data_IF_946659653043
#
_entry.id   IF_946659653043
#
_cell.length_a   1.000
_cell.length_b   1.000
_cell.length_c   1.000
_cell.angle_alpha   90.00
_cell.angle_beta   90.00
_cell.angle_gamma   90.00
#
_symmetry.space_group_name_H-M   'P 1'
#
loop_
_entity.id
_entity.type
_entity.pdbx_description
1 polymer ?
#
# COMPACT_ATOMS: atom_id res chain seq x y z
N UNK A 1 -16.00 -9.02 14.50
CA UNK A 1 -16.38 -7.64 15.28
C UNK A 1 -14.63 -8.25 16.17
N UNK A 2 -13.88 -7.23 15.86
CA UNK A 2 -12.57 -6.87 16.70
C UNK A 2 -12.33 -6.02 17.92
N UNK A 3 -13.03 -6.33 18.76
CA UNK A 3 -13.12 -5.47 20.16
C UNK A 3 -12.11 -5.45 20.37
N UNK A 4 -11.00 -4.25 20.76
CA UNK A 4 -10.05 -4.16 21.30
C UNK A 4 -11.06 -3.93 23.14
N UNK A 5 -11.57 -5.23 23.51
CA UNK A 5 -12.14 -4.98 24.80
C UNK A 5 -10.97 -4.65 25.97
N UNK A 6 -11.08 -3.45 26.17
CA UNK A 6 -10.27 -3.29 27.51
C UNK A 6 -11.67 -2.64 28.44
N UNK A 7 -12.44 -3.90 29.23
CA UNK A 7 -12.90 -3.48 30.37
C UNK A 7 -12.65 -2.77 31.36
N UNK A 8 -13.27 -1.51 31.93
CA UNK A 8 -13.19 -1.02 33.06
C UNK A 8 -13.17 -2.08 34.22
N UNK A 9 -12.29 -2.05 35.30
CA UNK A 9 -12.38 -2.56 36.52
C UNK A 9 -12.26 -4.28 36.90
N UNK A 10 -10.95 -4.70 37.07
CA UNK A 10 -10.34 -5.88 37.55
C UNK A 10 -9.49 -6.08 38.42
N UNK A 11 -9.62 -5.96 39.52
CA UNK A 11 -8.47 -5.71 40.52
C UNK A 11 -8.45 -7.33 40.99
N UNK A 12 -7.91 -8.37 40.49
CA UNK A 12 -7.50 -9.62 41.41
C UNK A 12 -6.67 -10.85 40.07
N UNK A 13 -5.18 -10.74 40.81
CA UNK A 13 -4.49 -11.38 40.13
C UNK A 13 -4.68 -12.73 39.90
N UNK A 14 -4.57 -13.26 38.61
CA UNK A 14 -4.46 -14.24 38.50
C UNK A 14 -3.77 -14.46 36.59
N UNK A 15 -2.62 -15.40 36.55
CA UNK A 15 -1.65 -15.29 35.56
C UNK A 15 -2.29 -15.72 34.48
N UNK A 16 -2.13 -14.50 33.07
CA UNK A 16 -2.44 -15.04 32.32
C UNK A 16 -1.69 -15.90 31.02
N UNK A 17 -2.38 -17.27 31.30
CA UNK A 17 -1.95 -18.46 30.12
C UNK A 17 -2.39 -18.02 28.95
N UNK A 18 -2.17 -17.00 28.67
CA UNK A 18 -2.58 -17.25 26.97
C UNK A 18 -2.05 -18.14 26.01
N UNK A 19 -3.80 -19.24 25.78
CA UNK A 19 -3.99 -20.30 24.68
C UNK A 19 -2.88 -19.93 23.62
N UNK A 20 -1.87 -20.10 23.08
CA UNK A 20 -1.81 -19.50 21.72
C UNK A 20 -2.36 -20.61 20.81
N UNK A 21 -3.64 -20.28 19.98
CA UNK A 21 -3.91 -20.78 19.27
C UNK A 21 -3.45 -20.68 17.99
N UNK A 22 -1.85 -21.59 17.52
CA UNK A 22 -1.37 -21.86 16.60
C UNK A 22 -1.77 -22.23 15.47
N UNK A 23 -2.63 -20.74 14.60
CA UNK A 23 -3.24 -20.55 13.07
C UNK A 23 -1.72 -21.36 12.49
N UNK A 24 -1.69 -22.15 12.12
CA UNK A 24 -0.91 -23.01 10.85
C UNK A 24 -1.71 -22.49 9.47
N UNK A 25 -1.29 -21.60 8.76
CA UNK A 25 -1.54 -20.87 7.74
C UNK A 25 -1.59 -22.04 6.65
N UNK A 26 -2.62 -22.12 5.27
CA UNK A 26 -2.17 -23.10 4.16
C UNK A 26 -1.44 -22.60 3.57
N UNK A 27 -0.26 -23.70 3.08
CA UNK A 27 0.97 -23.06 2.17
C UNK A 27 0.78 -22.52 1.06
N UNK A 28 -0.57 -21.31 0.56
CA UNK A 28 -0.29 -20.43 -0.40
C UNK A 28 -1.02 -19.26 0.07
N UNK A 29 -0.45 -18.16 -0.08
CA UNK A 29 -1.01 -16.79 -0.04
C UNK A 29 -2.15 -16.07 -0.77
N UNK A 30 -3.20 -16.50 -1.32
CA UNK A 30 -3.48 -16.46 -2.55
C UNK A 30 -4.46 -15.12 -2.62
N UNK A 31 -4.66 -14.05 -3.40
CA UNK A 31 -5.20 -13.06 -3.72
C UNK A 31 -6.95 -12.76 -3.24
N UNK A 32 -6.99 -14.00 -3.23
CA UNK A 32 -8.20 -14.45 -3.36
C UNK A 32 -8.74 -14.48 -2.08
N UNK A 33 -7.94 -14.63 -0.81
CA UNK A 33 -8.27 -14.61 0.63
C UNK A 33 -9.58 -13.82 0.82
N UNK A 34 -10.14 -14.36 1.97
CA UNK A 34 -11.52 -13.64 2.77
C UNK A 34 -10.76 -12.43 3.57
N UNK A 35 -11.51 -11.55 3.33
CA UNK A 35 -11.81 -10.09 4.00
C UNK A 35 -11.05 -10.19 5.72
N UNK A 36 -11.56 -11.32 6.45
CA UNK A 36 -11.33 -11.31 7.53
C UNK A 36 -9.64 -12.07 7.56
N UNK A 37 -9.33 -12.91 6.73
CA UNK A 37 -7.80 -13.32 7.28
C UNK A 37 -6.98 -12.37 6.43
N UNK A 38 -7.40 -11.65 5.57
CA UNK A 38 -6.25 -10.34 5.13
C UNK A 38 -6.38 -9.51 5.79
N UNK A 39 -7.48 -9.08 6.93
CA UNK A 39 -7.62 -8.30 7.85
C UNK A 39 -6.89 -8.32 9.05
N UNK A 40 -6.56 -9.78 9.36
CA UNK A 40 -5.75 -10.37 10.32
C UNK A 40 -4.22 -10.01 10.50
N UNK A 41 -3.84 -10.44 8.78
CA UNK A 41 -2.42 -10.26 8.32
C UNK A 41 -2.30 -9.18 8.41
N UNK A 42 -2.58 -8.03 8.09
CA UNK A 42 -2.68 -6.59 8.04
C UNK A 42 -2.70 -6.25 9.32
N UNK A 43 -3.38 -6.78 10.30
CA UNK A 43 -3.27 -6.55 11.75
C UNK A 43 -1.93 -7.04 12.70
N UNK A 44 -1.33 -8.09 12.02
CA UNK A 44 -0.51 -8.58 12.60
C UNK A 44 1.06 -8.13 11.86
N UNK A 45 1.00 -7.53 10.66
CA UNK A 45 1.73 -6.68 10.24
C UNK A 45 1.89 -5.22 11.04
N UNK A 46 1.42 -4.71 11.20
CA UNK A 46 0.98 -3.20 12.09
C UNK A 46 1.74 -3.48 13.51
N UNK A 47 1.32 -4.93 13.78
CA UNK A 47 1.96 -4.91 15.04
C UNK A 47 3.09 -5.78 15.24
N UNK A 48 3.87 -5.92 13.91
CA UNK A 48 5.18 -6.63 13.96
C UNK A 48 5.09 -8.11 14.61
N UNK A 49 4.24 -9.09 14.10
CA UNK A 49 3.78 -10.00 14.27
C UNK A 49 3.67 -11.06 12.65
N UNK A 50 3.91 -10.02 12.02
CA UNK A 50 3.38 -11.08 10.76
C UNK A 50 4.86 -11.96 10.16
N UNK A 51 4.61 -13.12 9.33
CA UNK A 51 5.42 -13.46 8.88
C UNK A 51 6.42 -12.96 7.40
N UNK A 52 7.44 -13.12 6.96
CA UNK A 52 7.92 -12.68 6.22
C UNK A 52 7.44 -12.93 5.04
N UNK A 53 6.53 -13.96 4.64
CA UNK A 53 5.74 -14.62 3.53
C UNK A 53 4.31 -13.52 3.79
N UNK A 54 4.12 -13.05 5.08
CA UNK A 54 2.78 -12.48 4.87
C UNK A 54 3.19 -11.07 4.47
N UNK A 55 4.18 -10.66 4.76
CA UNK A 55 4.75 -9.18 4.45
C UNK A 55 4.97 -8.84 3.06
N UNK A 56 5.51 -10.36 2.48
CA UNK A 56 6.26 -10.34 1.19
C UNK A 56 4.47 -10.26 -0.09
N UNK A 57 3.59 -11.00 0.67
CA UNK A 57 2.07 -10.98 0.14
C UNK A 57 1.55 -9.94 0.00
N UNK A 58 2.04 -8.78 1.04
CA UNK A 58 1.52 -7.44 1.34
C UNK A 58 1.91 -6.91 0.41
N UNK A 59 3.24 -6.71 0.04
CA UNK A 59 4.24 -6.03 -0.43
C UNK A 59 3.91 -5.81 -2.70
N UNK A 60 2.90 -6.94 -2.63
CA UNK A 60 3.01 -7.29 -4.24
C UNK A 60 2.06 -6.27 -4.66
N UNK A 61 2.45 -5.98 -5.68
CA UNK A 61 1.08 -4.97 -6.77
C UNK A 61 -0.03 -5.54 -6.62
N UNK A 62 -0.66 -6.15 -7.05
CA UNK A 62 -1.85 -6.63 -6.85
C UNK A 62 -2.86 -6.36 -5.66
N UNK A 63 -1.88 -6.61 -4.93
CA UNK A 63 -2.73 -6.68 -3.35
C UNK A 63 -2.64 -5.38 -2.59
N UNK A 64 -1.64 -4.43 -2.89
CA UNK A 64 -1.47 -2.71 -2.91
C UNK A 64 -2.49 -2.46 -2.57
N UNK A 65 -3.80 -2.05 -3.36
CA UNK A 65 -5.11 -1.75 -3.17
C UNK A 65 -5.57 -1.85 -2.42
N UNK A 66 -5.78 -2.82 -2.35
CA UNK A 66 -6.68 -3.68 -0.70
C UNK A 66 -5.98 -3.71 0.01
N UNK A 67 -4.64 -3.73 0.32
CA UNK A 67 -4.03 -3.36 1.74
C UNK A 67 -4.26 -1.91 2.28
N UNK A 68 -4.41 -0.84 1.15
CA UNK A 68 -4.46 0.69 1.46
C UNK A 68 -6.25 0.79 2.01
N UNK A 69 -6.61 -0.05 1.13
CA UNK A 69 -7.87 0.32 1.66
C UNK A 69 -8.42 -0.14 3.34
N UNK A 70 -7.46 -0.92 3.77
CA UNK A 70 -7.92 -1.74 5.15
C UNK A 70 -7.03 -1.18 5.87
N UNK A 71 -5.96 -0.33 5.36
CA UNK A 71 -4.89 0.84 6.12
C UNK A 71 -6.16 2.08 6.57
N UNK A 72 -6.53 2.58 5.32
CA UNK A 72 -7.55 3.90 5.23
C UNK A 72 -8.34 3.60 6.39
N UNK A 73 -9.37 2.58 6.19
CA UNK A 73 -10.25 2.27 7.11
C UNK A 73 -9.81 2.00 8.92
N UNK A 74 -8.78 1.12 9.21
CA UNK A 74 -8.00 1.35 10.41
C UNK A 74 -7.17 2.68 11.02
N UNK A 75 -6.94 3.36 10.22
CA UNK A 75 -6.81 4.98 10.14
C UNK A 75 -7.98 5.88 11.02
N UNK A 76 -9.51 5.79 10.06
CA UNK A 76 -10.51 5.89 10.36
C UNK A 76 -11.10 5.62 11.95
N UNK A 77 -11.00 4.20 11.87
CA UNK A 77 -11.10 4.19 13.15
C UNK A 77 -10.67 4.39 14.42
N UNK A 78 -8.61 4.29 14.29
CA UNK A 78 -8.52 5.05 15.42
C UNK A 78 -8.64 6.47 15.60
N UNK A 79 -9.17 7.15 14.60
CA UNK A 79 -9.51 9.05 14.92
C UNK A 79 -11.06 9.16 15.34
N UNK A 80 -11.70 8.25 15.07
CA UNK A 80 -13.16 8.12 15.78
C UNK A 80 -12.58 7.54 16.85
N UNK A 81 -12.04 6.43 17.22
CA UNK A 81 -11.51 6.48 19.06
C UNK A 81 -10.95 7.78 19.66
N UNK A 82 -10.53 8.42 18.91
CA UNK A 82 -9.84 9.63 20.02
C UNK A 82 -10.33 10.68 19.16
N UNK A 83 -11.78 10.93 18.42
CA UNK A 83 -13.15 11.38 18.86
C UNK A 83 -13.76 11.47 20.19
N UNK A 84 -14.32 10.01 19.91
CA UNK A 84 -15.22 9.46 21.31
C UNK A 84 -14.34 9.67 22.66
N UNK A 85 -13.04 9.35 22.57
CA UNK A 85 -12.13 9.39 24.01
C UNK A 85 -12.88 11.13 24.44
N UNK A 86 -12.14 12.14 23.85
CA UNK A 86 -12.48 13.49 23.82
C UNK A 86 -13.58 13.95 24.10
N UNK A 87 -14.45 12.98 23.70
CA UNK A 87 -16.17 13.34 24.31
C UNK A 87 -16.47 12.62 25.54
N UNK A 88 -16.34 11.68 25.81
CA UNK A 88 -16.46 11.27 27.15
C UNK A 88 -15.49 11.80 28.23
N UNK A 89 -14.50 11.71 27.67
CA UNK A 89 -13.60 12.83 28.77
C UNK A 89 -14.21 14.48 28.91
N UNK A 90 -14.74 14.95 28.21
CA UNK A 90 -15.48 16.20 28.30
C UNK A 90 -16.80 15.81 29.48
N UNK A 91 -17.75 14.88 29.03
CA UNK A 91 -18.88 14.59 29.83
C UNK A 91 -18.47 13.90 31.26
N UNK A 92 -17.19 13.44 31.44
CA UNK A 92 -16.75 12.45 32.37
C UNK A 92 -16.25 13.97 33.76
N UNK A 93 -15.56 14.91 32.99
CA UNK A 93 -15.31 15.94 33.45
C UNK A 93 -16.50 16.75 34.17
N UNK A 94 -17.40 17.06 33.36
CA UNK A 94 -18.61 17.96 34.00
C UNK A 94 -19.38 16.85 35.07
N UNK A 95 -19.55 15.71 34.63
CA UNK A 95 -19.85 14.98 36.15
C UNK A 95 -19.19 14.68 37.56
N UNK A 96 -17.44 14.86 36.98
CA UNK A 96 -16.67 15.34 37.97
C UNK A 96 -17.18 16.87 39.10
N UNK A 97 -17.22 17.91 38.09
CA UNK A 97 -17.20 18.46 38.76
C UNK A 97 -18.87 18.58 39.43
N UNK A 98 -19.93 18.01 39.05
CA UNK A 98 -20.89 18.28 39.56
C UNK A 98 -21.21 17.33 41.21
N UNK A 99 -19.95 16.44 41.56
CA UNK A 99 -19.39 15.81 42.53
C UNK A 99 -18.77 16.58 44.11
N UNK A 100 -18.70 17.87 43.09
CA UNK A 100 -17.52 18.75 44.20
C UNK A 100 -16.32 18.05 44.56
N UNK A 101 -15.54 18.27 45.99
CA UNK A 101 -14.31 17.56 46.10
C UNK A 101 -13.92 16.14 46.21
N UNK A 102 -14.90 15.45 46.51
CA UNK A 102 -14.86 13.81 46.14
C UNK A 102 -14.67 13.69 44.39
N UNK A 103 -14.95 14.51 43.79
CA UNK A 103 -15.12 13.70 42.23
C UNK A 103 -13.49 14.46 41.64
N UNK A 104 -12.92 15.15 42.54
CA UNK A 104 -11.57 15.58 42.31
C UNK A 104 -10.61 14.38 41.53
N UNK A 105 -10.40 13.30 42.71
CA UNK A 105 -9.80 12.42 42.96
C UNK A 105 -10.38 11.01 41.42
N UNK A 106 -11.24 10.97 41.15
CA UNK A 106 -11.78 10.37 40.32
C UNK A 106 -11.63 10.75 38.88
N UNK A 107 -11.86 11.93 38.68
CA UNK A 107 -11.55 12.92 37.64
C UNK A 107 -9.78 12.38 37.15
N UNK A 108 -9.18 12.68 37.83
CA UNK A 108 -7.82 12.65 37.45
C UNK A 108 -7.17 10.79 37.83
N UNK A 109 -7.83 10.48 37.83
CA UNK A 109 -7.73 8.98 37.26
C UNK A 109 -8.39 8.40 35.85
N UNK A 110 -9.66 8.72 35.83
CA UNK A 110 -10.04 8.86 34.23
C UNK A 110 -9.13 9.55 33.22
N UNK A 111 -9.23 10.93 33.59
CA UNK A 111 -8.20 11.69 32.76
C UNK A 111 -6.90 11.11 32.56
N UNK A 112 -6.56 10.72 33.33
CA UNK A 112 -4.91 9.68 33.53
C UNK A 112 -5.07 8.47 32.27
N UNK A 113 -6.30 7.91 32.47
CA UNK A 113 -6.49 6.75 31.35
C UNK A 113 -6.76 6.86 30.26
N UNK A 114 -7.56 7.84 30.27
CA UNK A 114 -8.13 8.74 28.84
C UNK A 114 -6.99 8.97 27.73
N UNK A 115 -5.82 9.93 28.44
CA UNK A 115 -4.68 10.41 28.01
C UNK A 115 -4.09 9.16 27.45
N UNK A 116 -3.80 7.84 28.71
CA UNK A 116 -3.00 6.90 27.93
C UNK A 116 -3.96 5.95 26.78
N UNK A 117 -5.14 5.62 27.13
CA UNK A 117 -5.99 5.41 25.71
C UNK A 117 -5.62 6.59 24.19
N UNK A 118 -5.48 7.98 24.47
CA UNK A 118 -5.77 8.54 23.65
C UNK A 118 -4.29 8.33 22.90
N UNK A 119 -3.20 8.33 23.58
CA UNK A 119 -2.00 8.20 23.42
C UNK A 119 -1.33 6.53 22.27
N UNK A 120 -2.36 5.78 23.51
CA UNK A 120 -2.47 4.76 22.49
C UNK A 120 -2.74 4.36 21.10
N UNK A 121 -3.85 4.92 20.72
CA UNK A 121 -4.98 5.32 19.23
C UNK A 121 -3.71 6.01 18.76
N UNK A 122 -3.39 7.08 18.83
CA UNK A 122 -2.15 8.11 17.91
C UNK A 122 -0.88 7.36 17.46
N UNK A 123 -0.17 6.59 18.70
CA UNK A 123 0.93 5.69 18.24
C UNK A 123 0.60 4.75 16.97
N UNK A 124 -1.31 3.99 17.40
CA UNK A 124 -1.83 3.39 16.11
C UNK A 124 -1.60 3.78 14.80
N UNK A 125 -2.31 5.30 14.85
CA UNK A 125 -2.60 5.69 13.64
C UNK A 125 -0.67 6.36 13.01
N UNK A 126 -0.11 6.96 13.90
CA UNK A 126 1.60 6.83 13.17
C UNK A 126 1.98 5.34 12.53
N UNK A 127 1.67 4.24 13.36
CA UNK A 127 1.80 3.29 11.87
C UNK A 127 1.33 3.05 11.06
N UNK A 128 0.22 3.29 11.43
CA UNK A 128 -0.57 2.92 9.55
C UNK A 128 -0.22 4.15 8.83
N UNK A 129 0.22 5.52 9.42
CA UNK A 129 0.83 6.37 8.39
C UNK A 129 1.61 5.86 7.65
N UNK A 130 2.66 5.32 8.38
CA UNK A 130 4.08 5.20 7.73
C UNK A 130 3.84 3.95 7.12
N UNK A 131 3.00 3.24 6.86
CA UNK A 131 2.50 2.33 5.68
C UNK A 131 1.95 2.46 4.65
N UNK A 132 1.23 3.45 4.92
CA UNK A 132 0.44 4.21 3.74
C UNK A 132 1.44 5.03 3.42
N UNK A 133 2.43 5.83 3.45
CA UNK A 133 3.80 5.95 2.55
C UNK A 133 4.38 4.91 2.49
N UNK A 134 4.24 3.95 2.87
CA UNK A 134 5.43 2.98 2.11
C UNK A 134 4.63 2.28 0.76
N UNK A 135 3.40 2.20 0.86
CA UNK A 135 2.53 1.58 -0.47
C UNK A 135 2.23 2.94 -1.25
N UNK A 136 2.17 3.99 -1.03
CA UNK A 136 2.55 4.93 -1.66
C UNK A 136 3.53 4.99 -2.60
N UNK A 137 5.60 4.54 -2.14
CA UNK A 137 6.35 4.76 -2.39
C UNK A 137 6.37 3.41 -3.36
N UNK A 138 6.00 2.67 -3.12
CA UNK A 138 6.47 1.02 -4.15
C UNK A 138 5.22 1.04 -5.13
N UNK A 139 4.12 2.11 -5.14
CA UNK A 139 3.25 2.58 -5.97
C UNK A 139 3.86 3.68 -7.52
N UNK A 140 4.92 4.36 -6.98
CA UNK A 140 5.81 5.23 -7.54
C UNK A 140 7.14 4.23 -7.93
N UNK A 141 7.45 3.86 -7.77
CA UNK A 141 8.53 2.55 -8.16
C UNK A 141 8.07 1.78 -9.29
N UNK A 142 6.70 0.98 -9.21
CA UNK A 142 6.26 0.36 -9.72
C UNK A 142 6.17 0.91 -11.01
N UNK A 143 5.37 2.25 -11.29
CA UNK A 143 4.93 3.46 -12.20
C UNK A 143 6.65 4.17 -12.85
N UNK A 144 7.58 3.75 -11.93
CA UNK A 144 8.94 4.50 -12.79
C UNK A 144 9.57 3.54 -13.66
N UNK A 145 9.40 1.87 -13.46
CA UNK A 145 9.46 1.10 -13.91
C UNK A 145 8.97 0.44 -15.23
N UNK A 146 7.74 0.69 -15.54
CA UNK A 146 6.71 0.90 -16.51
C UNK A 146 7.09 1.93 -17.27
N UNK A 147 7.53 3.16 -17.09
CA UNK A 147 8.12 4.45 -17.61
C UNK A 147 9.56 4.25 -18.50
N UNK A 148 10.47 3.45 -17.95
CA UNK A 148 11.88 3.56 -18.24
C UNK A 148 11.97 2.25 -19.30
N UNK A 149 10.99 1.37 -19.33
CA UNK A 149 11.00 0.24 -20.56
C UNK A 149 9.99 1.04 -21.45
N UNK A 150 9.10 1.84 -21.48
CA UNK A 150 8.21 2.36 -22.64
C UNK A 150 9.59 3.22 -23.58
N UNK A 151 10.23 4.13 -22.40
CA UNK A 151 10.83 5.75 -23.14
C UNK A 151 12.03 4.82 -23.35
N UNK A 152 12.80 3.95 -22.58
CA UNK A 152 13.65 3.24 -23.43
C UNK A 152 13.27 2.60 -25.30
N UNK A 153 12.16 1.80 -25.26
CA UNK A 153 11.69 1.34 -26.30
C UNK A 153 11.38 2.10 -27.44
N UNK A 154 10.84 3.00 -27.26
CA UNK A 154 10.72 4.24 -28.25
C UNK A 154 11.60 4.64 -29.09
N UNK A 155 13.12 5.26 -27.65
CA UNK A 155 14.17 6.31 -28.23
C UNK A 155 14.91 5.15 -28.98
N UNK A 156 14.92 3.93 -28.59
CA UNK A 156 16.07 2.75 -29.58
C UNK A 156 15.04 2.56 -30.59
N UNK A 157 14.17 2.67 -30.96
CA UNK A 157 12.71 2.50 -32.17
C UNK A 157 13.50 3.78 -32.92
N UNK A 158 13.49 5.07 -32.36
CA UNK A 158 13.19 6.15 -32.77
C UNK A 158 14.82 6.67 -33.88
N UNK A 159 15.92 6.00 -33.14
CA UNK A 159 17.62 6.07 -33.38
C UNK A 159 17.50 4.84 -34.46
N UNK A 160 16.99 3.72 -34.15
CA UNK A 160 17.02 2.86 -35.53
C UNK A 160 16.21 3.30 -36.81
N UNK A 161 14.81 3.93 -36.90
CA UNK A 161 14.43 4.46 -37.87
C UNK A 161 15.43 5.62 -38.59
N UNK A 162 15.98 6.38 -37.29
CA UNK A 162 17.07 7.85 -37.91
C UNK A 162 17.46 6.91 -38.72
N UNK A 163 18.46 6.01 -38.59
CA UNK A 163 19.61 5.04 -38.82
C UNK A 163 19.28 4.28 -40.14
N UNK A 164 17.90 4.01 -40.53
CA UNK A 164 17.76 3.44 -41.83
C UNK A 164 17.52 4.80 -42.46
N UNK A 165 16.75 5.71 -42.06
CA UNK A 165 16.30 6.53 -43.04
C UNK A 165 17.64 7.03 -43.73
N UNK A 166 18.69 7.79 -42.64
CA UNK A 166 19.36 8.12 -43.35
C UNK A 166 20.89 6.85 -44.25
N UNK A 167 20.73 5.67 -43.88
CA UNK A 167 21.40 4.78 -44.83
C UNK A 167 20.74 4.35 -46.51
N UNK A 168 19.46 4.55 -46.21
CA UNK A 168 18.40 4.28 -47.45
C UNK A 168 18.31 5.94 -48.34
N UNK A 169 19.01 7.19 -47.52
CA UNK A 169 19.35 8.45 -48.20
C UNK A 169 20.57 7.91 -48.83
N UNK A 170 21.64 7.39 -47.46
CA UNK A 170 22.98 7.70 -48.80
C UNK A 170 23.05 6.63 -50.25
N UNK A 171 22.36 5.65 -49.64
CA UNK A 171 22.34 4.76 -51.00
C UNK A 171 21.82 5.01 -52.00
N UNK A 172 20.93 6.31 -51.93
CA UNK A 172 20.46 6.88 -53.06
C UNK A 172 20.43 8.39 -53.70
N UNK A 173 21.50 8.90 -52.95
CA UNK A 173 22.61 10.11 -53.63
C UNK A 173 23.46 9.65 -54.33
N UNK A 174 24.46 7.93 -53.94
CA UNK A 174 24.47 6.91 -54.48
C UNK A 174 24.26 6.63 -56.29
N UNK A 175 23.25 6.37 -55.96
CA UNK A 175 22.61 6.42 -57.99
C UNK A 175 22.18 7.29 -58.24
N UNK A 176 23.09 7.34 -60.05
CA UNK A 176 22.42 8.17 -60.75
C UNK A 176 21.07 7.88 -61.79
N UNK A 177 19.84 7.78 -61.09
CA UNK A 177 18.50 7.21 -61.90
C UNK A 177 17.77 7.68 -61.45
N UNK A 178 16.29 8.80 -61.41
CA UNK A 178 15.79 9.29 -60.95
C UNK A 178 14.44 8.21 -60.88
N UNK A 179 14.13 7.83 -59.99
CA UNK A 179 12.85 7.53 -59.54
C UNK A 179 12.44 7.02 -57.99
N UNK A 180 11.75 8.50 -57.12
CA UNK A 180 11.72 8.07 -56.08
C UNK A 180 10.63 6.86 -55.30
N UNK A 181 9.87 6.96 -56.54
CA UNK A 181 8.43 5.55 -56.19
C UNK A 181 9.18 4.28 -55.31
N UNK A 182 10.32 3.46 -55.71
CA UNK A 182 10.90 2.81 -55.26
C UNK A 182 11.80 2.64 -54.00
N UNK A 183 12.01 3.95 -52.99
CA UNK A 183 12.11 4.38 -52.09
C UNK A 183 11.36 4.32 -51.26
N UNK A 184 9.83 4.44 -51.28
CA UNK A 184 8.91 4.23 -50.75
C UNK A 184 8.36 3.42 -50.08
N UNK A 185 8.39 2.22 -51.78
CA UNK A 185 8.23 1.14 -51.74
C UNK A 185 9.03 0.03 -50.66
N UNK A 186 10.34 0.21 -50.54
CA UNK A 186 11.52 -0.21 -49.48
C UNK A 186 11.45 0.09 -48.50
N UNK A 187 11.07 1.44 -47.85
CA UNK A 187 10.58 1.58 -46.49
C UNK A 187 9.62 0.91 -46.41
N UNK A 188 8.56 0.61 -47.31
CA UNK A 188 7.25 -0.34 -46.60
C UNK A 188 7.44 -1.54 -45.92
N UNK A 189 8.29 -2.18 -47.15
CA UNK A 189 9.21 -3.64 -46.97
C UNK A 189 9.34 -3.73 -45.91
N UNK A 190 10.47 -3.27 -45.49
CA UNK A 190 11.69 -3.05 -44.52
C UNK A 190 10.81 -3.14 -43.32
N UNK A 191 9.50 -2.01 -42.99
CA UNK A 191 8.83 -2.06 -41.93
C UNK A 191 8.21 -3.19 -41.50
N UNK A 192 7.91 -3.56 -42.95
CA UNK A 192 6.36 -5.29 -42.91
C UNK A 192 7.27 -6.38 -42.36
N UNK A 193 8.89 -6.35 -42.80
CA UNK A 193 9.34 -7.63 -42.19
C UNK A 193 9.40 -7.08 -40.71
N UNK A 194 10.04 -6.48 -40.49
CA UNK A 194 10.11 -6.21 -38.64
C UNK A 194 8.79 -6.64 -38.13
N UNK A 195 7.64 -5.93 -38.34
CA UNK A 195 6.12 -6.20 -37.94
C UNK A 195 6.09 -7.42 -38.41
N UNK A 196 6.58 -8.68 -38.95
CA UNK A 196 6.19 -9.88 -38.82
C UNK A 196 7.51 -10.80 -37.99
N UNK A 197 8.23 -10.37 -37.84
CA UNK A 197 9.63 -11.27 -37.06
C UNK A 197 8.78 -10.94 -35.21
N UNK A 198 8.90 -10.04 -35.08
CA UNK A 198 8.20 -9.52 -33.61
C UNK A 198 6.71 -10.29 -33.60
N UNK A 199 6.13 -10.86 -34.31
CA UNK A 199 4.47 -11.49 -34.16
C UNK A 199 4.94 -13.05 -33.99
N UNK A 200 6.37 -13.47 -34.22
CA UNK A 200 6.32 -15.27 -34.54
C UNK A 200 7.32 -15.55 -32.65
N UNK A 201 7.72 -14.71 -32.10
CA UNK A 201 7.90 -14.87 -30.62
C UNK A 201 7.09 -14.20 -29.91
#
# INVERSE_FOLDING_TARGET
MIFFSITPGQVHGEPYLSKRKEYRMPGNLDTKMPDAQFRTIVTRELNRAATEEEIAFLKRPDVLPRWREVLVQLRGRGEMQISQINHDMLAEHQRCIAMGPIGKTTWFLYKSDAERQKSAAGNFIRKVQLRLTIIRSLRQQEAAVIRTDDTTSWRARAKRLGHLCHEIMQAEIAKPTGNDWTLVQRIQTALAEQSAEEASD
#
